data_IF_505321008546
#
_entry.id   IF_505321008546
#
_cell.length_a   1.000
_cell.length_b   1.000
_cell.length_c   1.000
_cell.angle_alpha   90.00
_cell.angle_beta   90.00
_cell.angle_gamma   90.00
#
_symmetry.space_group_name_H-M   'P 1'
#
loop_
_entity.id
_entity.type
_entity.pdbx_description
1 polymer ?
#
# COMPACT_ATOMS: atom_id res chain seq x y z
N UNK A 1 5.16 -7.76 -44.13
CA UNK A 1 6.43 -7.52 -43.37
C UNK A 1 6.23 -6.59 -42.28
N UNK A 2 6.17 -7.43 -41.05
CA UNK A 2 5.73 -5.95 -39.70
C UNK A 2 7.22 -5.48 -39.41
N UNK A 3 7.22 -4.45 -39.46
CA UNK A 3 8.28 -3.33 -39.10
C UNK A 3 9.12 -3.91 -37.71
N UNK A 4 9.86 -4.79 -37.86
CA UNK A 4 10.31 -4.89 -36.18
C UNK A 4 11.13 -4.08 -35.14
N UNK A 5 11.35 -2.48 -35.82
CA UNK A 5 11.77 -1.52 -34.92
C UNK A 5 10.48 -0.66 -34.48
N UNK A 6 9.41 -0.54 -34.74
CA UNK A 6 7.60 -0.52 -34.26
C UNK A 6 7.90 -1.46 -33.63
N UNK A 7 7.33 -2.55 -33.98
CA UNK A 7 6.82 -3.60 -32.22
C UNK A 7 7.71 -3.81 -30.99
N UNK A 8 9.16 -3.55 -31.37
CA UNK A 8 10.37 -2.94 -30.18
C UNK A 8 9.96 -1.65 -29.41
N UNK A 9 9.61 -0.94 -30.35
CA UNK A 9 9.44 0.75 -29.73
C UNK A 9 8.02 0.20 -28.45
N UNK A 10 6.93 -0.16 -29.09
CA UNK A 10 5.71 -0.87 -28.70
C UNK A 10 5.93 -1.80 -27.16
N UNK A 11 6.49 -2.24 -27.45
CA UNK A 11 6.83 -3.27 -26.31
C UNK A 11 8.05 -2.76 -25.24
N UNK A 12 8.76 -1.56 -25.70
CA UNK A 12 9.06 -0.73 -24.50
C UNK A 12 8.24 0.07 -23.41
N UNK A 13 7.38 0.48 -24.32
CA UNK A 13 6.04 1.38 -23.75
C UNK A 13 5.48 0.65 -23.29
N UNK A 14 5.18 -0.67 -23.49
CA UNK A 14 4.13 -1.29 -22.37
C UNK A 14 4.82 -1.93 -21.54
N UNK A 15 6.12 -1.85 -21.64
CA UNK A 15 7.07 -2.24 -19.87
C UNK A 15 7.02 -0.89 -18.93
N UNK A 16 6.84 0.25 -19.50
CA UNK A 16 6.74 1.44 -18.69
C UNK A 16 5.68 1.70 -18.04
N UNK A 17 4.48 1.28 -19.01
CA UNK A 17 3.27 1.47 -18.54
C UNK A 17 2.81 0.73 -17.59
N UNK A 18 3.38 -1.06 -17.39
CA UNK A 18 3.31 -2.17 -16.74
C UNK A 18 4.09 -1.31 -15.53
N UNK A 19 5.49 -0.66 -15.43
CA UNK A 19 6.01 -0.55 -14.23
C UNK A 19 5.27 0.53 -13.39
N UNK A 20 4.48 2.19 -14.21
CA UNK A 20 3.62 2.96 -13.93
C UNK A 20 2.58 2.39 -13.42
N UNK A 21 1.80 1.56 -13.62
CA UNK A 21 0.53 0.82 -12.71
C UNK A 21 0.73 0.42 -12.11
N UNK A 22 1.71 -0.30 -11.38
CA UNK A 22 2.05 -0.93 -10.60
C UNK A 22 2.34 -0.05 -9.04
N UNK A 23 2.55 1.18 -9.66
CA UNK A 23 2.61 2.11 -8.66
C UNK A 23 1.24 2.37 -7.64
N UNK A 24 0.18 2.25 -8.17
CA UNK A 24 -1.09 2.59 -8.12
C UNK A 24 -1.36 1.36 -6.63
N UNK A 25 -1.66 2.45 -5.43
CA UNK A 25 -1.70 1.15 -4.00
C UNK A 25 -2.48 0.15 -4.00
N UNK A 26 -3.46 -0.10 -5.20
CA UNK A 26 -4.07 -1.21 -5.44
C UNK A 26 -4.38 -2.89 -6.25
N UNK A 27 -3.17 -2.10 -7.25
CA UNK A 27 -2.76 -2.78 -8.24
C UNK A 27 -1.76 -4.14 -8.48
N UNK A 28 -0.57 -3.70 -6.58
CA UNK A 28 0.35 -4.89 -6.01
C UNK A 28 -1.27 -6.56 -5.67
N UNK A 29 -2.15 -6.00 -4.91
CA UNK A 29 -3.00 -7.17 -4.73
C UNK A 29 -4.12 -7.44 -5.85
N UNK A 30 -4.24 -6.45 -6.76
CA UNK A 30 -5.17 -7.34 -7.67
C UNK A 30 -4.34 -8.35 -8.64
N UNK A 31 -2.93 -8.08 -8.92
CA UNK A 31 -2.06 -8.85 -9.17
C UNK A 31 -1.85 -10.03 -9.02
N UNK A 32 -1.66 -10.19 -7.62
CA UNK A 32 -1.39 -11.50 -6.50
C UNK A 32 -2.72 -12.21 -7.08
N UNK A 33 -3.95 -11.80 -7.71
CA UNK A 33 -5.13 -12.34 -7.66
C UNK A 33 -5.01 -13.58 -8.95
N UNK A 34 -4.36 -13.16 -9.78
CA UNK A 34 -3.89 -13.52 -11.23
C UNK A 34 -2.95 -15.24 -11.04
N UNK A 35 -3.85 -16.19 -10.29
CA UNK A 35 -2.88 -17.29 -10.40
C UNK A 35 -2.38 -17.73 -11.18
N UNK A 36 -2.64 -18.04 -12.85
CA UNK A 36 -2.72 -18.67 -13.74
C UNK A 36 -2.68 -17.71 -14.99
N UNK A 37 -2.43 -16.94 -14.92
CA UNK A 37 -2.77 -16.27 -15.56
C UNK A 37 -2.33 -14.37 -15.75
N UNK A 38 -1.29 -13.71 -16.63
CA UNK A 38 -0.63 -12.27 -16.50
C UNK A 38 -1.80 -11.01 -16.73
N UNK A 39 -1.58 -10.64 -15.69
CA UNK A 39 -2.95 -9.27 -15.82
C UNK A 39 -2.79 -8.47 -16.96
N UNK A 40 -1.29 -8.19 -17.44
CA UNK A 40 -0.94 -7.29 -18.56
C UNK A 40 -0.47 -7.83 -19.94
N UNK A 41 -1.14 -9.10 -19.98
CA UNK A 41 -1.10 -10.04 -21.25
C UNK A 41 -1.47 -8.80 -22.57
N UNK A 42 -0.57 -9.53 -23.73
CA UNK A 42 -0.82 -8.52 -24.76
C UNK A 42 -0.82 -9.19 -26.11
N UNK A 43 -0.75 -8.78 -27.08
CA UNK A 43 -0.57 -9.05 -28.35
C UNK A 43 0.01 -8.25 -29.26
N UNK A 44 0.99 -8.09 -30.16
CA UNK A 44 0.93 -7.33 -30.76
C UNK A 44 0.49 -7.16 -32.31
N UNK A 45 0.43 -6.97 -33.34
CA UNK A 45 -0.56 -7.13 -34.05
C UNK A 45 -0.35 -6.22 -35.36
N UNK A 46 0.35 -6.58 -36.57
CA UNK A 46 0.41 -5.25 -37.48
C UNK A 46 0.56 -4.11 -37.05
N UNK A 47 1.58 -3.74 -36.00
CA UNK A 47 1.95 -2.67 -35.54
C UNK A 47 0.57 -1.71 -34.34
N UNK A 48 0.15 -2.73 -34.00
CA UNK A 48 -1.01 -1.90 -33.02
C UNK A 48 -0.69 -2.87 -31.84
N UNK A 49 -1.36 -2.75 -30.43
CA UNK A 49 -0.95 -3.41 -29.58
C UNK A 49 -3.14 -3.89 -29.08
N UNK A 50 -2.76 -5.29 -29.08
CA UNK A 50 -4.04 -5.76 -28.57
C UNK A 50 -4.09 -6.33 -26.83
N UNK A 51 -4.54 -5.18 -26.44
CA UNK A 51 -5.11 -6.44 -25.09
C UNK A 51 -6.02 -6.84 -24.84
N UNK A 52 -6.15 -8.22 -24.00
CA UNK A 52 -7.37 -8.96 -24.27
C UNK A 52 -8.53 -7.94 -23.78
N UNK A 53 -9.67 -8.01 -24.50
CA UNK A 53 -10.95 -7.11 -24.07
C UNK A 53 -11.69 -6.80 -22.96
N UNK A 54 -11.19 -7.61 -21.80
CA UNK A 54 -11.64 -8.12 -20.54
C UNK A 54 -10.43 -7.43 -19.78
N UNK A 55 -9.72 -7.17 -20.25
CA UNK A 55 -8.00 -6.61 -19.44
C UNK A 55 -8.66 -5.37 -19.82
N UNK A 56 -8.65 -4.74 -20.88
CA UNK A 56 -8.79 -3.33 -21.07
C UNK A 56 -10.55 -2.79 -20.43
N UNK A 57 -11.03 -3.08 -20.18
CA UNK A 57 -12.21 -3.28 -20.16
C UNK A 57 -12.03 -3.05 -18.29
N UNK A 58 -11.52 -4.08 -17.49
CA UNK A 58 -11.15 -3.89 -16.57
C UNK A 58 -9.84 -2.22 -16.01
N UNK A 59 -8.88 -2.04 -17.03
CA UNK A 59 -8.25 -1.45 -16.82
C UNK A 59 -9.10 0.03 -17.00
N UNK A 60 -10.08 0.10 -17.83
CA UNK A 60 -11.12 1.32 -17.50
C UNK A 60 -11.63 1.59 -16.05
N UNK A 61 -12.01 0.06 -15.71
CA UNK A 61 -13.28 0.59 -14.58
C UNK A 61 -12.35 0.57 -13.17
N UNK A 62 -11.12 0.13 -13.36
CA UNK A 62 -9.79 0.21 -12.56
C UNK A 62 -9.79 2.37 -12.21
N UNK A 63 -9.01 2.76 -13.80
CA UNK A 63 -9.20 4.04 -13.61
C UNK A 63 -10.18 4.91 -13.44
N UNK A 64 -11.21 4.30 -13.65
CA UNK A 64 -12.57 5.31 -13.15
C UNK A 64 -12.68 4.65 -11.65
N UNK A 65 -12.64 3.81 -10.71
CA UNK A 65 -12.86 3.53 -10.05
C UNK A 65 -11.43 4.71 -9.10
N UNK A 66 -10.37 4.60 -8.97
CA UNK A 66 -9.18 5.10 -8.55
C UNK A 66 -9.38 7.04 -8.61
N UNK A 67 -9.92 6.90 -9.74
CA UNK A 67 -10.47 8.98 -10.04
C UNK A 67 -11.84 9.22 -8.82
N UNK A 68 -12.52 8.11 -9.06
CA UNK A 68 -13.38 8.16 -8.15
C UNK A 68 -13.34 8.14 -6.43
N UNK A 69 -12.57 7.34 -5.93
CA UNK A 69 -11.87 7.21 -4.64
C UNK A 69 -10.87 7.94 -4.31
N UNK A 70 -10.38 8.87 -4.22
CA UNK A 70 -8.84 9.32 -3.24
C UNK A 70 -8.39 8.45 -2.16
N UNK A 71 -7.55 8.42 -2.98
CA UNK A 71 -6.06 7.06 -2.13
C UNK A 71 -6.97 7.32 -0.92
N UNK A 72 -7.38 5.77 -0.24
CA UNK A 72 -8.49 5.70 1.37
C UNK A 72 -7.75 6.73 2.61
N UNK A 73 -7.91 7.98 2.59
CA UNK A 73 -7.30 8.76 3.39
C UNK A 73 -7.18 7.81 4.91
N UNK A 74 -5.25 7.21 4.98
CA UNK A 74 -5.16 6.54 5.99
C UNK A 74 -4.52 7.42 7.50
N UNK A 75 -6.08 7.70 7.52
CA UNK A 75 -6.53 8.57 9.03
C UNK A 75 -6.86 7.49 10.24
N UNK A 76 -5.83 7.29 11.26
CA UNK A 76 -5.79 6.66 12.41
C UNK A 76 -6.28 7.64 13.42
N UNK A 77 -7.22 6.99 14.16
CA UNK A 77 -8.11 8.31 14.98
C UNK A 77 -7.38 7.31 16.15
N UNK A 78 -7.14 8.01 16.95
CA UNK A 78 -6.41 7.71 18.57
C UNK A 78 -6.67 8.55 19.50
N UNK A 79 -7.03 8.09 20.93
CA UNK A 79 -7.38 9.17 22.02
C UNK A 79 -6.24 10.31 22.68
N UNK A 80 -6.34 11.22 23.27
CA UNK A 80 -5.52 11.83 24.21
C UNK A 80 -4.51 10.81 24.78
N UNK A 81 -5.31 9.92 25.71
CA UNK A 81 -4.50 8.60 26.34
C UNK A 81 -3.67 7.94 25.31
N UNK A 82 -3.93 7.38 24.00
CA UNK A 82 -3.03 6.44 23.71
C UNK A 82 -1.91 7.77 22.85
N UNK A 83 -2.27 8.42 22.36
CA UNK A 83 -0.98 9.75 22.20
C UNK A 83 0.06 9.75 23.09
N UNK A 84 -1.00 10.15 24.23
CA UNK A 84 0.25 10.04 25.69
C UNK A 84 1.00 8.92 26.39
N UNK A 85 0.58 7.48 26.19
CA UNK A 85 0.97 6.07 25.80
C UNK A 85 2.39 6.32 24.83
N UNK A 86 1.80 6.48 23.37
CA UNK A 86 3.12 6.75 22.85
C UNK A 86 4.93 7.57 23.18
N UNK A 87 3.85 8.54 23.82
CA UNK A 87 5.25 9.71 23.78
C UNK A 87 5.71 9.00 24.81
N UNK A 88 5.18 8.70 25.98
CA UNK A 88 5.73 7.94 26.97
C UNK A 88 6.57 7.00 26.91
N UNK A 89 6.26 6.26 25.94
CA UNK A 89 6.61 5.05 25.31
C UNK A 89 8.72 5.12 24.34
N UNK A 90 8.39 6.15 23.51
CA UNK A 90 9.42 6.77 23.09
C UNK A 90 10.25 7.80 24.18
N UNK A 91 9.65 8.58 25.25
CA UNK A 91 10.57 9.71 25.78
C UNK A 91 9.57 9.34 27.55
N UNK A 92 10.15 7.74 28.14
CA UNK A 92 9.81 7.80 29.10
C UNK A 92 9.76 8.48 30.58
N UNK A 93 10.93 9.47 30.70
CA UNK A 93 11.24 10.41 31.41
C UNK A 93 10.98 11.89 30.78
N UNK A 94 10.75 12.48 29.54
CA UNK A 94 10.35 13.28 28.90
C UNK A 94 12.08 14.02 28.91
N UNK A 95 13.29 13.64 28.70
CA UNK A 95 14.69 13.57 28.70
C UNK A 95 14.25 14.20 27.01
N UNK A 96 15.00 15.70 27.12
CA UNK A 96 14.80 16.33 25.61
C UNK A 96 15.72 15.63 24.83
N UNK A 97 16.89 14.90 24.74
CA UNK A 97 17.16 14.10 23.83
C UNK A 97 16.81 12.86 23.26
N UNK A 98 15.25 12.64 24.36
CA UNK A 98 14.56 11.47 23.54
C UNK A 98 13.31 11.91 23.34
N UNK A 99 12.76 13.21 23.18
CA UNK A 99 11.75 13.82 22.81
C UNK A 99 12.10 14.49 20.92
N UNK A 100 13.06 13.81 20.54
CA UNK A 100 13.51 13.87 18.99
C UNK A 100 12.97 12.34 18.41
N UNK A 101 13.14 11.19 19.53
CA UNK A 101 13.07 9.57 19.24
C UNK A 101 11.55 10.05 18.12
N UNK A 102 11.62 8.95 16.84
CA UNK A 102 10.80 8.72 16.11
C UNK A 102 10.32 7.82 16.85
N UNK A 103 8.72 7.84 16.54
CA UNK A 103 7.62 6.44 16.52
C UNK A 103 6.92 6.30 15.25
N UNK A 104 6.68 5.06 15.17
CA UNK A 104 5.75 4.17 14.32
C UNK A 104 4.20 3.89 14.67
N UNK A 105 3.29 4.35 14.21
CA UNK A 105 2.14 3.95 14.12
C UNK A 105 1.47 3.00 13.30
N UNK A 106 1.48 1.75 13.65
CA UNK A 106 0.95 0.62 12.62
C UNK A 106 -0.32 -0.13 12.71
N UNK A 107 -0.74 -0.74 11.79
CA UNK A 107 -1.66 -1.82 12.09
C UNK A 107 -1.00 -3.27 11.86
N UNK A 108 -0.92 -4.16 12.60
CA UNK A 108 -1.01 -5.21 12.63
C UNK A 108 -1.73 -6.57 13.16
N UNK A 109 -1.75 -7.38 12.33
CA UNK A 109 -2.84 -8.43 11.83
C UNK A 109 -2.48 -9.34 12.65
N UNK A 110 -1.03 -9.91 13.16
CA UNK A 110 -0.93 -11.21 13.77
C UNK A 110 0.37 -10.05 14.68
N UNK A 111 -0.04 -9.67 16.11
CA UNK A 111 1.46 -9.66 17.08
C UNK A 111 1.14 -10.08 18.85
N UNK A 112 1.83 -9.53 18.87
CA UNK A 112 2.00 -10.38 20.28
C UNK A 112 1.00 -10.43 21.29
N UNK A 113 -0.06 -9.42 21.31
CA UNK A 113 -1.23 -9.11 21.93
C UNK A 113 -2.49 -9.17 20.73
N UNK A 114 -2.58 -9.67 20.03
CA UNK A 114 -3.24 -10.53 18.58
C UNK A 114 -3.27 -8.60 17.82
N UNK A 115 -4.23 -8.82 16.60
CA UNK A 115 -4.40 -7.61 15.93
C UNK A 115 -4.83 -6.23 16.82
N UNK A 116 -4.49 -4.83 16.13
CA UNK A 116 -4.15 -3.84 16.45
C UNK A 116 -3.42 -2.73 15.83
N UNK A 117 -3.78 -1.50 16.59
CA UNK A 117 -2.59 -0.40 16.27
C UNK A 117 -1.50 -0.71 17.25
N UNK A 118 -0.57 -0.56 16.63
CA UNK A 118 1.45 -0.39 17.47
C UNK A 118 1.36 0.68 17.80
N UNK A 119 2.94 1.04 18.79
CA UNK A 119 3.44 1.99 18.49
C UNK A 119 5.27 1.31 18.85
N UNK A 120 5.96 1.74 17.68
CA UNK A 120 7.15 1.01 18.04
C UNK A 120 8.38 2.21 17.44
N UNK A 121 9.74 1.62 17.92
CA UNK A 121 10.76 3.19 17.70
C UNK A 121 11.03 3.02 16.33
N UNK A 122 10.95 4.07 15.47
CA UNK A 122 11.55 3.35 14.11
C UNK A 122 12.53 3.23 13.67
N UNK A 123 13.55 3.68 14.64
CA UNK A 123 14.84 3.07 13.98
C UNK A 123 15.25 1.51 14.48
N UNK A 124 14.40 1.52 15.37
CA UNK A 124 14.92 -0.25 16.28
C UNK A 124 12.99 -1.05 16.59
N UNK A 125 12.27 -1.37 15.35
CA UNK A 125 11.33 -2.15 15.07
C UNK A 125 11.06 -3.55 15.59
N UNK A 126 12.46 -3.88 15.67
CA UNK A 126 12.63 -4.71 16.47
C UNK A 126 12.85 -5.45 17.93
N UNK A 127 13.04 -3.99 18.45
CA UNK A 127 13.14 -3.94 19.99
C UNK A 127 11.90 -4.42 20.50
N UNK A 128 10.62 -3.96 20.46
CA UNK A 128 9.27 -3.92 20.24
C UNK A 128 8.58 -2.81 20.15
N UNK A 129 7.29 -3.56 20.35
CA UNK A 129 6.09 -3.07 20.17
C UNK A 129 4.72 -2.71 21.49
N UNK A 130 4.43 -1.53 21.48
CA UNK A 130 3.59 -1.39 22.47
C UNK A 130 2.27 -1.04 21.66
N UNK A 131 1.09 -2.58 22.14
CA UNK A 131 -0.24 -1.50 21.62
C UNK A 131 -0.60 -0.60 22.12
N UNK A 132 -1.49 -0.05 21.18
CA UNK A 132 -2.22 1.13 21.44
C UNK A 132 -3.78 0.80 21.68
N UNK A 133 -4.15 0.30 23.14
CA UNK A 133 -5.65 -0.24 23.36
C UNK A 133 -6.22 1.18 23.70
N UNK A 134 -7.51 1.16 23.87
CA UNK A 134 -8.08 2.42 24.43
C UNK A 134 -8.99 1.18 25.54
N UNK A 135 -9.15 1.92 26.35
CA UNK A 135 -9.85 1.27 27.77
C UNK A 135 -11.60 1.55 27.08
N UNK A 136 -11.84 1.79 26.12
CA UNK A 136 -13.26 1.84 25.93
C UNK A 136 -13.62 0.07 25.69
N UNK A 137 -14.01 -0.56 26.27
CA UNK A 137 -14.60 -1.43 26.17
C UNK A 137 -16.11 -1.14 27.13
N UNK A 138 -16.70 -0.59 26.08
CA UNK A 138 -17.84 -0.36 26.06
C UNK A 138 -18.90 -0.42 24.71
N UNK A 139 -18.88 -1.91 24.05
CA UNK A 139 -19.59 -2.12 22.89
C UNK A 139 -20.76 -0.91 22.40
N UNK A 140 -20.98 -0.42 21.60
CA UNK A 140 -21.82 0.36 20.93
C UNK A 140 -22.35 -0.01 19.57
#
# INVERSE_FOLDING_TARGET
>A
MTDLNKGRELEAQIEVFKKETMELWFVPDLADTYKNKDLFSYSIMDGEVFFMREQARQLWSFWNKAKAQAVPEKKIYLTCEQLYAAANFGAPNKDPELLETELTIAWFEEAHSGSGYYVYISEYPEEGAMKLESESGAEG
#
